data_IF_406508625447
#
_entry.id   IF_406508625447
#
_cell.length_a   1.000
_cell.length_b   1.000
_cell.length_c   1.000
_cell.angle_alpha   90.00
_cell.angle_beta   90.00
_cell.angle_gamma   90.00
#
_symmetry.space_group_name_H-M   'P 1'
#
loop_
_entity.id
_entity.type
_entity.pdbx_description
1 polymer ?
#
# COMPACT_ATOMS: atom_id res chain seq x y z
N UNK A 1 -7.74 -35.29 -8.98
CA UNK A 1 -7.83 -34.56 -9.16
C UNK A 1 -8.46 -33.52 -8.41
N UNK A 2 -7.31 -33.06 -7.71
CA UNK A 2 -7.20 -32.57 -6.05
C UNK A 2 -7.07 -31.18 -7.13
N UNK A 3 -8.30 -30.68 -6.87
CA UNK A 3 -8.66 -28.88 -6.76
C UNK A 3 -7.28 -28.42 -5.73
N UNK A 4 -6.53 -27.21 -6.57
CA UNK A 4 -5.75 -26.72 -5.00
C UNK A 4 -6.69 -25.55 -4.64
N UNK A 5 -6.69 -25.59 -3.31
CA UNK A 5 -7.29 -24.49 -2.78
C UNK A 5 -6.72 -23.19 -2.44
N UNK A 6 -7.43 -22.26 -3.09
CA UNK A 6 -6.92 -21.04 -3.70
C UNK A 6 -6.97 -20.03 -2.49
N UNK A 7 -5.37 -20.16 -1.93
CA UNK A 7 -5.02 -19.10 -0.75
C UNK A 7 -4.49 -18.43 -1.67
N UNK A 8 -4.54 -16.76 -1.94
CA UNK A 8 -4.32 -16.18 -2.64
C UNK A 8 -3.87 -16.42 -4.26
N UNK A 9 -5.04 -15.88 -5.21
CA UNK A 9 -4.83 -16.22 -6.78
C UNK A 9 -3.89 -16.03 -6.86
N UNK A 10 -3.15 -17.22 -7.81
CA UNK A 10 -1.76 -16.62 -8.39
C UNK A 10 -1.77 -15.91 -9.59
N UNK A 11 -2.75 -15.20 -10.34
CA UNK A 11 -2.66 -14.15 -10.89
C UNK A 11 -2.62 -12.81 -9.82
N UNK A 12 -2.48 -12.76 -8.67
CA UNK A 12 -2.09 -11.51 -7.45
C UNK A 12 -0.42 -11.28 -7.82
N UNK A 13 0.13 -12.56 -7.32
CA UNK A 13 1.66 -12.60 -7.16
C UNK A 13 2.31 -12.03 -8.37
N UNK A 14 1.76 -12.28 -9.36
CA UNK A 14 1.99 -12.39 -11.22
C UNK A 14 2.36 -10.77 -11.13
N UNK A 15 1.06 -10.36 -10.77
CA UNK A 15 1.14 -8.66 -11.14
C UNK A 15 1.68 -7.91 -10.42
N UNK A 16 1.98 -7.87 -9.00
CA UNK A 16 2.99 -7.47 -8.43
C UNK A 16 4.35 -7.64 -8.40
N UNK A 17 5.07 -8.75 -8.74
CA UNK A 17 5.99 -9.08 -9.10
C UNK A 17 7.09 -8.23 -10.48
N UNK A 18 5.70 -8.32 -11.45
CA UNK A 18 6.10 -7.18 -12.44
C UNK A 18 5.55 -5.93 -12.32
N UNK A 19 5.09 -5.69 -11.55
CA UNK A 19 4.86 -4.02 -10.94
C UNK A 19 6.66 -3.46 -10.20
N UNK A 20 6.76 -4.58 -9.36
CA UNK A 20 7.99 -4.24 -8.54
C UNK A 20 9.26 -4.48 -9.43
N UNK A 21 9.51 -5.13 -10.69
CA UNK A 21 10.35 -5.53 -11.84
C UNK A 21 10.53 -4.04 -12.22
N UNK A 22 9.36 -3.56 -13.07
CA UNK A 22 9.08 -2.39 -13.78
C UNK A 22 9.55 -1.13 -12.71
N UNK A 23 8.83 -1.46 -11.31
CA UNK A 23 9.85 -0.13 -10.41
C UNK A 23 11.15 -0.15 -10.49
N UNK A 24 12.25 -1.66 -10.16
CA UNK A 24 13.39 -1.67 -10.58
C UNK A 24 14.16 -0.75 -11.37
N UNK A 25 13.35 -0.78 -12.66
CA UNK A 25 13.87 -0.71 -13.46
C UNK A 25 13.65 0.86 -13.97
N UNK A 26 12.91 1.62 -13.85
CA UNK A 26 12.48 2.89 -13.44
C UNK A 26 13.50 3.61 -12.31
N UNK A 27 13.49 2.92 -11.58
CA UNK A 27 14.59 3.23 -10.21
C UNK A 27 15.92 3.93 -10.80
N UNK A 28 16.29 2.47 -11.24
CA UNK A 28 17.63 2.14 -11.75
C UNK A 28 18.00 2.99 -12.93
N UNK A 29 16.83 3.58 -14.09
CA UNK A 29 17.29 4.93 -14.46
C UNK A 29 17.07 5.34 -14.30
N UNK A 30 16.54 6.21 -13.34
CA UNK A 30 16.56 7.43 -12.94
C UNK A 30 17.97 7.59 -11.59
N UNK A 31 18.49 6.62 -11.12
CA UNK A 31 19.85 6.43 -10.80
C UNK A 31 20.69 7.09 -11.62
N UNK A 32 20.90 6.34 -12.80
CA UNK A 32 21.63 5.97 -13.47
C UNK A 32 21.65 7.74 -14.09
N UNK A 33 20.38 8.56 -14.09
CA UNK A 33 20.65 10.26 -14.61
C UNK A 33 20.60 11.02 -13.46
N UNK A 34 20.75 10.69 -12.67
CA UNK A 34 20.99 11.40 -11.82
C UNK A 34 22.19 10.96 -11.61
N UNK A 35 23.38 10.29 -11.22
CA UNK A 35 24.84 9.92 -11.16
C UNK A 35 25.86 10.65 -12.22
N UNK A 36 25.23 10.13 -13.64
CA UNK A 36 26.01 10.24 -15.53
C UNK A 36 25.11 11.62 -15.66
N UNK A 37 23.83 12.37 -15.92
CA UNK A 37 23.76 13.06 -16.13
C UNK A 37 23.34 14.06 -15.55
N UNK A 38 22.38 14.44 -14.42
CA UNK A 38 22.64 15.69 -13.62
C UNK A 38 23.93 16.19 -12.50
N UNK A 39 24.50 14.50 -12.61
CA UNK A 39 25.62 14.81 -11.28
C UNK A 39 25.08 15.01 -9.71
N UNK A 40 23.87 15.11 -9.45
CA UNK A 40 23.32 15.65 -8.55
C UNK A 40 22.63 14.53 -7.52
N UNK A 41 22.67 14.22 -6.34
CA UNK A 41 21.98 13.18 -5.67
C UNK A 41 21.11 14.18 -4.57
N UNK A 42 19.71 14.68 -5.28
CA UNK A 42 18.56 15.46 -4.44
C UNK A 42 18.41 14.48 -2.70
N UNK A 43 17.70 15.19 -2.02
CA UNK A 43 16.69 14.21 -1.02
C UNK A 43 15.70 13.15 -1.57
N UNK A 44 15.08 13.90 -2.55
CA UNK A 44 14.00 13.39 -2.67
C UNK A 44 14.97 11.63 -3.87
N UNK A 45 15.81 11.45 -3.96
CA UNK A 45 16.35 10.26 -4.31
C UNK A 45 16.18 9.26 -3.42
N UNK A 46 17.41 9.69 -2.12
CA UNK A 46 17.47 8.99 -1.21
C UNK A 46 15.95 8.29 -0.72
N UNK A 47 14.78 9.54 -0.55
CA UNK A 47 13.57 9.00 -0.02
C UNK A 47 13.13 8.28 -1.10
N UNK A 48 13.30 7.98 -2.42
CA UNK A 48 12.58 7.18 -3.14
C UNK A 48 13.30 5.83 -2.95
N UNK A 49 14.55 5.88 -3.11
CA UNK A 49 15.18 4.40 -2.37
C UNK A 49 15.05 3.77 -0.99
N UNK A 50 14.63 4.79 0.09
CA UNK A 50 14.36 4.31 1.03
C UNK A 50 12.69 3.29 1.21
N UNK A 51 11.61 4.21 0.18
CA UNK A 51 10.67 3.78 0.32
C UNK A 51 10.41 2.54 -0.74
N UNK A 52 11.84 2.24 -1.48
CA UNK A 52 11.58 1.06 -2.55
C UNK A 52 12.33 0.13 -1.69
N UNK A 53 13.14 0.29 -0.79
CA UNK A 53 13.22 -0.76 -0.11
C UNK A 53 12.43 -0.99 1.03
N UNK A 54 11.06 -0.88 1.48
CA UNK A 54 9.97 -0.82 2.53
C UNK A 54 9.52 -1.70 1.68
N UNK A 55 8.99 -1.17 0.34
CA UNK A 55 8.34 -1.96 -0.56
C UNK A 55 8.61 -3.54 -1.20
N UNK A 56 9.98 -3.60 -1.30
CA UNK A 56 10.61 -5.17 -1.66
C UNK A 56 10.55 -5.96 -0.55
N UNK A 57 10.29 -5.25 0.63
CA UNK A 57 10.68 -6.25 1.86
C UNK A 57 9.35 -6.64 2.39
N UNK A 58 8.23 -5.37 1.97
CA UNK A 58 7.00 -5.90 2.10
C UNK A 58 6.22 -7.14 1.22
N UNK A 59 6.79 -7.02 -0.30
CA UNK A 59 6.54 -7.91 -1.08
C UNK A 59 6.86 -9.36 -0.77
N UNK A 60 8.30 -9.18 0.08
CA UNK A 60 8.73 -10.88 0.42
C UNK A 60 8.40 -11.38 1.71
N UNK A 61 7.34 -10.51 2.42
CA UNK A 61 7.33 -11.10 3.57
C UNK A 61 5.19 -11.44 3.25
N UNK A 62 5.09 -10.70 2.05
CA UNK A 62 3.61 -11.10 1.53
C UNK A 62 4.18 -12.52 0.38
N UNK A 63 4.77 -12.79 0.06
CA UNK A 63 5.29 -13.77 -0.76
C UNK A 63 5.57 -15.02 0.27
N UNK A 64 6.15 -14.86 1.54
CA UNK A 64 6.74 -15.67 2.23
C UNK A 64 5.20 -15.98 3.07
N UNK A 65 4.51 -15.13 3.50
CA UNK A 65 3.20 -15.50 4.16
C UNK A 65 2.21 -16.24 3.11
N UNK A 66 1.94 -16.11 1.63
CA UNK A 66 1.06 -16.82 1.05
C UNK A 66 2.43 -18.36 1.06
N UNK A 67 3.38 -18.46 1.05
CA UNK A 67 3.62 -19.83 0.65
C UNK A 67 3.58 -20.48 2.02
N UNK A 68 3.27 -20.07 3.44
CA UNK A 68 2.76 -20.47 4.87
C UNK A 68 1.00 -20.88 4.66
N UNK A 69 0.50 -20.38 3.68
CA UNK A 69 -0.95 -20.78 3.47
C UNK A 69 -1.72 -19.83 3.88
N UNK A 70 -1.16 -18.05 3.91
CA UNK A 70 -2.13 -17.12 4.06
C UNK A 70 -3.02 -16.74 3.14
N UNK A 71 -4.43 -16.98 3.07
CA UNK A 71 -5.58 -16.56 2.45
C UNK A 71 -6.27 -18.23 2.29
N UNK A 72 -5.85 -19.45 2.80
CA UNK A 72 -6.53 -20.65 3.16
C UNK A 72 -7.39 -20.97 3.92
N UNK A 73 -8.25 -21.47 3.91
CA UNK A 73 -9.63 -21.68 5.04
C UNK A 73 -8.41 -22.65 5.70
N UNK A 74 -9.09 -21.23 7.19
CA UNK A 74 -7.79 -22.49 8.23
C UNK A 74 -8.55 -24.06 8.88
N UNK A 75 -9.43 -24.27 8.17
CA UNK A 75 -9.66 -25.81 8.36
C UNK A 75 -8.70 -27.05 8.09
N UNK A 76 -7.17 -26.06 7.13
CA UNK A 76 -7.06 -27.27 6.47
C UNK A 76 -5.05 -26.98 6.64
N UNK A 77 -5.08 -26.43 7.05
CA UNK A 77 -3.51 -25.85 7.64
C UNK A 77 -3.37 -26.17 8.98
N UNK A 78 -1.68 -26.63 8.95
CA UNK A 78 -1.19 -27.22 10.39
C UNK A 78 -1.16 -25.79 11.21
N UNK A 79 -1.32 -26.07 12.52
CA UNK A 79 -1.65 -24.93 13.54
C UNK A 79 -0.42 -24.60 13.90
N UNK A 80 1.13 -24.58 13.39
CA UNK A 80 2.10 -24.13 13.29
C UNK A 80 2.19 -23.07 12.45
N UNK A 81 1.75 -23.81 11.01
CA UNK A 81 1.71 -22.60 9.83
C UNK A 81 1.01 -21.88 9.68
N UNK A 82 -0.23 -21.62 10.31
CA UNK A 82 -1.28 -20.78 10.40
C UNK A 82 -0.63 -19.21 11.24
N UNK A 83 -0.05 -19.63 12.49
CA UNK A 83 0.37 -18.71 13.33
C UNK A 83 1.84 -17.64 12.12
N UNK A 84 2.64 -18.67 11.38
CA UNK A 84 3.44 -17.64 11.17
C UNK A 84 3.05 -17.15 9.66
N UNK A 85 1.90 -17.76 8.88
CA UNK A 85 1.64 -17.06 7.41
C UNK A 85 0.44 -15.72 8.27
N UNK A 86 -0.05 -16.03 9.74
CA UNK A 86 -0.49 -14.52 9.56
C UNK A 86 0.34 -13.24 10.20
N UNK A 87 1.59 -14.13 11.18
CA UNK A 87 2.61 -13.20 11.37
C UNK A 87 3.21 -12.41 10.40
N UNK A 88 3.84 -13.38 9.10
CA UNK A 88 4.61 -12.32 8.01
C UNK A 88 3.07 -11.45 7.44
N UNK A 89 2.08 -11.82 7.25
CA UNK A 89 1.07 -10.85 6.76
C UNK A 89 0.54 -9.63 7.39
N UNK A 90 0.76 -10.10 8.96
CA UNK A 90 0.64 -8.61 9.80
C UNK A 90 1.87 -7.87 9.62
N UNK A 91 3.22 -7.71 9.68
CA UNK A 91 4.54 -7.74 9.08
C UNK A 91 4.22 -6.90 7.79
N UNK A 92 3.70 -7.63 6.96
CA UNK A 92 3.52 -7.46 5.38
C UNK A 92 3.07 -6.00 5.10
N UNK A 93 1.68 -5.48 6.17
CA UNK A 93 0.71 -4.92 6.19
C UNK A 93 1.44 -3.96 6.44
N UNK A 94 2.06 -3.84 7.83
CA UNK A 94 3.01 -2.52 8.72
C UNK A 94 3.37 -2.31 7.24
N UNK A 95 4.91 -3.21 6.59
CA UNK A 95 5.71 -2.39 5.72
C UNK A 95 5.20 -1.50 4.41
N UNK A 96 3.81 -2.03 4.28
CA UNK A 96 3.17 -1.37 2.84
C UNK A 96 2.77 0.08 3.60
N UNK A 97 2.07 0.04 4.46
CA UNK A 97 1.66 1.29 5.10
C UNK A 97 2.85 2.46 5.44
N UNK A 98 3.67 1.78 5.42
CA UNK A 98 5.00 2.37 5.77
C UNK A 98 5.66 3.52 3.92
N UNK A 99 5.65 2.44 3.43
CA UNK A 99 6.08 2.33 2.11
C UNK A 99 5.08 3.53 1.00
N UNK A 100 3.54 3.12 1.36
CA UNK A 100 2.34 3.94 0.91
C UNK A 100 2.63 5.28 1.32
N UNK A 101 2.89 5.41 2.37
CA UNK A 101 3.47 6.83 2.93
C UNK A 101 4.21 7.66 2.71
N UNK A 102 5.31 7.18 3.01
CA UNK A 102 6.73 7.02 2.37
C UNK A 102 6.54 7.79 0.49
N UNK A 103 6.28 6.81 -0.33
CA UNK A 103 5.98 6.95 -1.51
C UNK A 103 5.38 8.59 -2.29
N UNK A 104 4.38 8.80 -1.40
CA UNK A 104 3.68 10.15 -1.76
C UNK A 104 4.57 11.09 -1.15
N UNK A 105 5.37 10.69 -0.25
CA UNK A 105 6.10 12.02 0.22
C UNK A 105 7.21 11.80 -0.50
N UNK A 106 7.82 11.04 -1.19
CA UNK A 106 8.99 10.71 -2.29
C UNK A 106 8.34 11.14 -3.63
N UNK A 107 7.43 11.13 -3.79
CA UNK A 107 6.81 11.59 -5.32
C UNK A 107 6.67 13.14 -4.90
N UNK A 108 6.07 13.65 -4.01
CA UNK A 108 5.88 15.84 -3.97
C UNK A 108 7.30 15.81 -3.79
N UNK A 109 8.35 15.24 -3.38
CA UNK A 109 9.53 15.78 -2.97
C UNK A 109 10.09 15.78 -3.95
N UNK A 110 9.88 15.00 -5.52
CA UNK A 110 10.35 14.54 -7.16
C UNK A 110 9.53 16.35 -7.59
N UNK A 111 8.43 15.99 -7.68
CA UNK A 111 7.53 16.88 -8.21
C UNK A 111 8.16 18.30 -8.04
N UNK A 112 8.26 18.50 -6.46
CA UNK A 112 9.11 20.16 -6.14
C UNK A 112 10.27 20.39 -6.83
N UNK A 113 11.32 19.02 -6.98
CA UNK A 113 12.36 19.39 -7.00
C UNK A 113 12.78 19.84 -8.59
N UNK A 114 11.04 19.35 -9.79
CA UNK A 114 11.46 19.33 -10.98
C UNK A 114 10.70 21.17 -11.03
N UNK A 115 9.46 21.20 -10.30
CA UNK A 115 9.00 22.62 -10.18
C UNK A 115 9.38 23.72 -9.22
N UNK A 116 10.60 23.95 -9.31
CA UNK A 116 11.25 24.95 -8.49
C UNK A 116 10.98 26.51 -8.60
N UNK A 117 9.80 26.57 -9.61
CA UNK A 117 9.53 28.40 -10.00
C UNK A 117 8.25 28.48 -9.97
N UNK A 118 7.15 27.37 -9.50
CA UNK A 118 5.71 27.32 -9.23
C UNK A 118 5.49 28.05 -7.77
N UNK A 119 3.97 28.70 -7.50
CA UNK A 119 3.36 29.18 -6.86
C UNK A 119 3.56 28.54 -5.33
N UNK A 120 4.19 29.11 -4.73
CA UNK A 120 4.48 28.46 -2.89
C UNK A 120 3.18 28.43 -1.97
N UNK A 121 1.62 28.68 -2.71
CA UNK A 121 0.47 28.11 -2.43
C UNK A 121 0.31 26.63 -3.03
N UNK A 122 0.75 26.44 -3.75
CA UNK A 122 0.64 24.69 -4.77
C UNK A 122 1.43 23.89 -3.69
N UNK A 123 2.58 24.38 -3.88
CA UNK A 123 3.80 23.55 -2.68
C UNK A 123 3.38 23.22 -1.38
N UNK A 124 3.16 23.74 -1.18
CA UNK A 124 2.20 23.66 0.77
C UNK A 124 0.93 23.31 0.34
N UNK A 125 -0.11 22.96 -0.49
CA UNK A 125 -1.19 22.18 -0.68
C UNK A 125 -0.66 20.49 -0.80
N UNK A 126 0.47 20.44 -1.47
CA UNK A 126 0.89 18.95 -2.12
C UNK A 126 1.32 18.69 -0.62
N UNK A 127 2.42 18.94 -0.08
CA UNK A 127 3.16 18.67 1.28
C UNK A 127 1.96 18.62 2.22
N UNK A 128 0.90 19.44 1.85
CA UNK A 128 0.00 19.15 3.20
C UNK A 128 -0.50 17.71 3.09
N UNK A 129 -0.77 17.60 1.83
CA UNK A 129 -1.82 15.98 1.56
C UNK A 129 -0.65 15.02 1.45
N UNK A 130 0.39 14.83 1.23
CA UNK A 130 1.21 13.94 1.27
C UNK A 130 1.59 13.52 3.45
N UNK A 131 1.49 14.88 3.92
CA UNK A 131 1.99 14.72 5.21
C UNK A 131 0.86 14.41 6.13
N UNK A 132 -0.39 14.85 5.43
CA UNK A 132 -1.71 13.70 5.92
C UNK A 132 -1.50 12.78 5.65
N UNK A 133 -1.61 12.26 4.25
CA UNK A 133 -1.61 10.78 4.24
C UNK A 133 -0.87 9.96 4.70
N UNK A 134 0.59 10.51 5.20
CA UNK A 134 1.53 9.58 5.62
C UNK A 134 1.15 9.80 7.18
N UNK A 135 0.81 10.68 8.09
CA UNK A 135 0.37 10.71 9.37
C UNK A 135 -1.30 9.56 9.24
N UNK A 136 -2.26 9.35 8.29
CA UNK A 136 -3.15 8.42 8.55
C UNK A 136 -2.86 7.09 8.15
N UNK A 137 -1.56 6.75 7.63
CA UNK A 137 -0.86 5.31 6.79
C UNK A 137 -0.04 5.44 8.54
N UNK A 138 0.98 5.91 9.11
CA UNK A 138 1.18 5.48 10.61
C UNK A 138 0.23 5.32 11.49
N UNK A 139 -0.80 6.22 11.63
CA UNK A 139 -1.71 5.80 12.58
C UNK A 139 -2.77 4.34 12.36
N UNK A 140 -2.62 4.25 11.05
CA UNK A 140 -3.10 2.47 10.61
C UNK A 140 -2.33 1.47 10.78
N UNK A 141 -0.86 1.87 10.72
CA UNK A 141 0.61 0.58 11.32
C UNK A 141 0.14 0.61 12.64
N UNK A 142 0.32 1.92 13.69
CA UNK A 142 -0.12 1.48 15.02
C UNK A 142 -0.94 0.73 15.28
N UNK A 143 -2.26 1.25 14.76
CA UNK A 143 -3.53 0.59 15.26
C UNK A 143 -3.82 -0.96 14.80
N UNK A 144 -3.32 -1.30 14.16
CA UNK A 144 -3.04 -2.82 13.83
C UNK A 144 -2.35 -3.47 14.67
N UNK A 145 -1.27 -3.38 15.68
CA UNK A 145 -0.23 -4.04 16.68
C UNK A 145 -1.04 -4.12 17.49
N UNK A 146 -1.56 -2.42 18.08
CA UNK A 146 -2.76 -2.26 19.36
C UNK A 146 -3.97 -3.16 19.12
N UNK A 147 -4.43 -3.77 18.23
CA UNK A 147 -5.76 -4.48 18.21
C UNK A 147 -5.99 -5.39 18.86
N UNK A 148 -5.26 -5.84 19.49
CA UNK A 148 -5.33 -6.88 20.56
C UNK A 148 -4.12 -6.76 22.00
N UNK A 149 -4.99 -7.28 22.73
CA UNK A 149 -4.12 -7.38 24.23
C UNK A 149 -4.46 -8.52 24.99
N UNK A 150 -2.85 -9.54 25.13
CA UNK A 150 -1.87 -9.38 24.30
C UNK A 150 -1.64 -8.90 23.05
N UNK A 151 -0.90 -8.26 22.69
CA UNK A 151 -0.77 -8.31 20.41
C UNK A 151 0.26 -9.64 20.66
N UNK A 152 0.18 -10.45 20.94
CA UNK A 152 0.97 -11.55 20.70
C UNK A 152 -0.66 -12.26 19.87
N UNK A 153 -1.78 -12.29 20.64
CA UNK A 153 -3.07 -13.21 20.17
C UNK A 153 -3.35 -12.62 18.74
N UNK A 154 -2.80 -11.61 17.79
CA UNK A 154 -3.21 -11.13 16.93
C UNK A 154 -2.29 -12.11 15.53
N UNK A 155 -1.62 -13.36 16.12
CA UNK A 155 -0.85 -14.20 15.20
C UNK A 155 -1.30 -15.47 15.70
N UNK A 156 -1.29 -15.29 17.47
CA UNK A 156 -1.40 -16.74 17.96
C UNK A 156 -3.19 -16.90 18.73
N UNK A 157 -3.76 -17.46 17.84
CA UNK A 157 -5.27 -17.29 18.56
C UNK A 157 -5.36 -18.19 19.85
N UNK A 158 -4.79 -19.09 20.37
CA UNK A 158 -4.87 -19.71 21.08
C UNK A 158 -4.25 -19.22 22.90
N UNK A 159 -3.58 -17.84 22.77
CA UNK A 159 -3.68 -17.25 23.53
C UNK A 159 -4.88 -16.54 23.73
N UNK A 160 -5.45 -16.65 25.27
CA UNK A 160 -6.23 -15.72 26.12
C UNK A 160 -5.86 -14.43 26.02
N UNK A 161 -7.11 -13.82 25.42
CA UNK A 161 -6.62 -11.96 25.51
C UNK A 161 -8.20 -12.01 24.93
N UNK A 162 -8.36 -10.29 24.69
CA UNK A 162 -9.32 -9.65 24.28
C UNK A 162 -8.75 -8.85 23.21
N UNK A 163 -9.65 -8.57 21.77
CA UNK A 163 -9.19 -7.91 20.95
C UNK A 163 -9.92 -6.40 20.57
N UNK A 164 -10.18 -5.51 21.36
CA UNK A 164 -11.59 -4.87 21.34
C UNK A 164 -11.03 -3.61 20.37
N UNK A 165 -9.93 -3.54 20.22
CA UNK A 165 -9.68 -3.02 19.21
C UNK A 165 -10.36 -3.71 17.90
N UNK A 166 -10.58 -4.44 17.31
CA UNK A 166 -10.37 -4.94 15.82
C UNK A 166 -11.69 -4.37 15.32
N UNK A 167 -12.48 -3.78 15.71
CA UNK A 167 -13.71 -3.17 15.21
C UNK A 167 -13.48 -1.26 14.72
N UNK A 168 -12.16 -1.14 15.67
CA UNK A 168 -11.80 0.42 15.49
C UNK A 168 -10.67 0.27 14.05
N UNK A 169 -9.87 -0.72 14.12
CA UNK A 169 -8.99 -1.00 12.95
C UNK A 169 -10.20 -1.01 11.80
N UNK A 170 -10.98 -1.82 11.84
CA UNK A 170 -12.03 -1.41 10.39
C UNK A 170 -12.59 -0.62 9.96
N UNK A 171 -13.29 0.14 11.26
CA UNK A 171 -13.55 1.38 10.93
C UNK A 171 -12.44 2.49 10.51
N UNK A 172 -11.23 2.50 10.96
CA UNK A 172 -10.04 3.43 10.65
C UNK A 172 -9.93 2.88 9.19
N UNK A 173 -9.75 1.67 8.32
CA UNK A 173 -9.49 1.62 7.64
C UNK A 173 -10.68 2.07 5.98
N UNK A 174 -11.88 1.72 6.94
CA UNK A 174 -13.03 2.33 6.10
C UNK A 174 -12.72 3.66 5.56
N UNK A 175 -11.91 4.53 6.36
CA UNK A 175 -11.35 5.95 6.35
C UNK A 175 -10.34 6.26 5.83
N UNK A 176 -9.59 5.52 5.94
CA UNK A 176 -8.05 5.36 5.50
C UNK A 176 -7.66 5.43 3.85
N UNK A 177 -8.51 4.16 3.28
CA UNK A 177 -8.76 3.37 2.34
C UNK A 177 -9.09 4.68 1.50
N UNK A 178 -10.05 5.11 1.37
CA UNK A 178 -10.42 6.23 0.34
C UNK A 178 -10.53 7.50 0.73
N UNK A 179 -9.90 7.84 1.71
CA UNK A 179 -8.68 9.34 1.72
C UNK A 179 -7.20 8.59 1.39
N UNK A 180 -6.64 7.61 1.01
CA UNK A 180 -5.63 7.62 0.47
C UNK A 180 -5.84 7.59 -1.10
N UNK A 181 -6.40 6.99 -1.62
CA UNK A 181 -7.26 6.72 -3.13
C UNK A 181 -7.55 8.78 -3.11
N UNK A 182 -7.96 9.53 -2.36
CA UNK A 182 -8.26 10.88 -2.59
C UNK A 182 -7.12 11.22 -2.99
N UNK A 183 -5.82 10.84 -1.47
CA UNK A 183 -4.56 11.90 -1.98
C UNK A 183 -4.17 11.73 -3.21
N UNK A 184 -4.13 10.29 -3.67
CA UNK A 184 -3.67 9.85 -4.74
C UNK A 184 -4.10 10.74 -6.73
N UNK A 185 -5.74 10.72 -6.12
CA UNK A 185 -6.16 11.61 -7.68
C UNK A 185 -5.54 13.12 -7.74
N UNK A 186 -5.42 13.52 -6.57
CA UNK A 186 -5.11 14.77 -6.14
C UNK A 186 -3.99 15.39 -6.44
N UNK A 187 -2.72 14.24 -5.83
CA UNK A 187 -1.43 14.44 -6.86
C UNK A 187 -1.29 13.62 -7.92
N UNK A 188 -2.25 13.20 -8.71
CA UNK A 188 -2.24 13.21 -10.15
C UNK A 188 -3.24 14.26 -10.87
N UNK A 189 -4.05 14.68 -10.47
CA UNK A 189 -4.37 16.11 -11.15
C UNK A 189 -3.58 16.22 -11.23
N UNK A 190 -2.52 16.56 -10.17
CA UNK A 190 -1.47 17.93 -10.12
C UNK A 190 -0.82 18.13 -11.49
N UNK A 191 0.16 17.24 -11.44
CA UNK A 191 1.20 17.70 -12.57
C UNK A 191 0.16 17.88 -14.22
N UNK A 192 -0.88 17.01 -14.16
CA UNK A 192 -1.89 17.28 -15.40
C UNK A 192 -1.88 18.44 -16.04
N UNK A 193 -2.15 19.15 -14.79
CA UNK A 193 -2.79 20.89 -14.55
C UNK A 193 -1.94 21.82 -15.18
N UNK A 194 0.03 21.34 -14.71
CA UNK A 194 0.45 22.33 -14.63
C UNK A 194 1.23 21.89 -16.02
N UNK A 195 1.16 20.53 -16.55
CA UNK A 195 1.90 20.46 -18.22
C UNK A 195 1.09 20.85 -19.21
N UNK A 196 -0.12 20.94 -18.96
CA UNK A 196 -1.15 22.06 -19.65
C UNK A 196 -0.47 23.53 -20.28
N UNK A 197 -0.10 23.65 -19.62
CA UNK A 197 0.63 25.34 -19.31
C UNK A 197 1.98 25.11 -19.65
N UNK A 198 2.79 24.05 -19.55
CA UNK A 198 4.26 24.26 -19.98
C UNK A 198 5.30 23.51 -20.68
N UNK A 199 5.27 23.93 -21.91
CA UNK A 199 6.26 23.11 -22.98
C UNK A 199 7.29 22.40 -23.03
N UNK A 200 7.95 22.54 -21.63
CA UNK A 200 9.22 22.39 -20.79
C UNK A 200 9.83 21.20 -20.56
N UNK A 201 9.11 20.49 -20.69
CA UNK A 201 8.73 18.26 -19.93
C UNK A 201 9.37 17.67 -21.08
N UNK A 202 10.50 16.98 -19.95
CA UNK A 202 10.64 15.72 -21.29
C UNK A 202 9.73 14.47 -21.49
N UNK A 203 9.42 14.15 -22.59
CA UNK A 203 8.81 13.01 -22.90
C UNK A 203 8.96 11.53 -22.09
N UNK A 204 9.90 11.04 -21.46
CA UNK A 204 9.73 10.46 -20.83
C UNK A 204 9.02 10.26 -19.62
N UNK A 205 9.60 11.44 -19.10
CA UNK A 205 8.81 12.13 -17.45
C UNK A 205 7.09 11.74 -17.63
N UNK A 206 6.43 12.84 -18.80
CA UNK A 206 5.47 13.27 -19.16
C UNK A 206 4.70 11.35 -19.39
N UNK A 207 5.43 10.98 -20.47
CA UNK A 207 4.77 9.32 -20.47
C UNK A 207 4.29 8.52 -19.19
N UNK A 208 5.25 8.34 -18.24
CA UNK A 208 5.89 7.73 -16.86
C UNK A 208 4.84 8.18 -15.69
N UNK A 209 4.31 9.45 -15.72
CA UNK A 209 3.91 10.32 -14.88
C UNK A 209 2.10 9.97 -15.60
N UNK A 210 1.58 10.28 -16.96
CA UNK A 210 0.42 9.53 -17.47
C UNK A 210 -0.15 7.97 -16.99
N UNK A 211 1.13 7.29 -17.41
CA UNK A 211 0.97 5.86 -16.94
C UNK A 211 0.52 5.53 -15.25
N UNK A 212 1.10 5.80 -14.51
CA UNK A 212 1.33 6.23 -13.26
C UNK A 212 -0.20 6.39 -12.74
N UNK A 213 -0.51 7.24 -13.30
CA UNK A 213 -1.59 8.36 -13.15
C UNK A 213 -3.20 7.23 -13.75
N UNK A 214 -3.16 7.10 -14.55
CA UNK A 214 -4.02 6.01 -15.28
C UNK A 214 -4.08 4.58 -14.03
N UNK A 215 -3.10 4.18 -13.68
CA UNK A 215 -2.97 3.01 -12.71
C UNK A 215 -3.68 3.69 -11.30
N UNK A 216 -3.10 4.62 -10.63
CA UNK A 216 -3.79 4.78 -8.93
C UNK A 216 -5.37 5.28 -9.92
N UNK A 217 -5.75 5.52 -11.13
CA UNK A 217 -7.10 5.65 -10.64
C UNK A 217 -7.82 4.54 -10.73
N UNK A 218 -7.41 3.27 -11.53
CA UNK A 218 -8.05 1.77 -11.34
C UNK A 218 -7.81 0.87 -10.08
N UNK A 219 -6.48 1.78 -9.60
CA UNK A 219 -6.67 1.20 -7.88
C UNK A 219 -7.61 1.68 -7.24
N UNK A 220 -7.91 2.79 -7.13
CA UNK A 220 -8.86 3.79 -6.78
C UNK A 220 -9.97 2.93 -6.55
N UNK A 221 -10.49 2.77 -7.72
CA UNK A 221 -11.70 2.33 -8.22
C UNK A 221 -11.63 1.00 -7.68
N UNK A 222 -11.28 0.41 -7.82
CA UNK A 222 -11.12 -1.08 -7.38
C UNK A 222 -11.10 -1.15 -5.66
N UNK A 223 -10.28 -0.27 -4.67
CA UNK A 223 -10.64 0.47 -3.21
C UNK A 223 -12.38 0.08 -3.02
N UNK A 224 -12.84 1.05 -3.96
CA UNK A 224 -14.20 1.41 -3.68
C UNK A 224 -14.74 -0.12 -3.81
N UNK A 225 -15.35 -0.33 -5.04
CA UNK A 225 -15.73 -1.53 -4.97
C UNK A 225 -15.27 -2.73 -4.18
N UNK A 226 -13.98 -2.80 -3.53
CA UNK A 226 -13.89 -3.61 -2.28
C UNK A 226 -14.97 -3.09 -1.33
N UNK A 227 -14.24 -2.13 -0.73
CA UNK A 227 -15.19 -1.40 0.35
C UNK A 227 -17.16 -1.54 0.47
N UNK A 228 -17.49 -1.69 -0.63
CA UNK A 228 -18.89 -1.60 -0.88
C UNK A 228 -19.13 -2.80 -0.74
N UNK A 229 -18.52 -4.41 -0.98
CA UNK A 229 -18.74 -5.25 -1.02
C UNK A 229 -18.01 -5.92 0.70
N UNK A 230 -17.36 -5.43 0.86
CA UNK A 230 -16.84 -5.59 2.86
C UNK A 230 -18.04 -5.03 3.20
N UNK A 231 -18.72 -4.02 2.96
CA UNK A 231 -19.97 -3.41 3.45
C UNK A 231 -21.33 -4.29 3.54
N UNK A 232 -21.30 -5.08 2.45
CA UNK A 232 -21.98 -5.88 1.85
C UNK A 232 -22.59 -7.25 2.63
N UNK A 233 -21.12 -7.47 2.60
CA UNK A 233 -20.70 -8.51 3.62
C UNK A 233 -20.97 -8.47 5.18
N UNK A 234 -19.98 -7.52 5.89
CA UNK A 234 -20.75 -7.29 7.43
C UNK A 234 -21.87 -7.25 7.79
N UNK A 235 -23.05 -7.13 6.91
CA UNK A 235 -24.17 -6.38 6.76
C UNK A 235 -24.97 -7.74 6.90
N UNK A 236 -24.48 -9.01 6.31
CA UNK A 236 -24.90 -10.47 6.13
C UNK A 236 -24.69 -10.93 7.39
N UNK A 237 -23.46 -10.95 8.00
CA UNK A 237 -22.56 -11.70 8.94
C UNK A 237 -23.18 -11.57 10.31
N UNK A 238 -24.24 -10.36 10.31
CA UNK A 238 -24.76 -10.26 11.76
C UNK A 238 -25.89 -11.32 11.97
N UNK A 239 -26.00 -12.61 10.73
CA UNK A 239 -27.27 -13.36 11.07
C UNK A 239 -26.40 -14.94 11.19
N UNK A 240 -24.88 -15.08 10.66
CA UNK A 240 -24.48 -16.26 10.99
C UNK A 240 -22.70 -16.13 11.32
N UNK A 241 -22.37 -16.36 12.64
CA UNK A 241 -21.12 -16.18 12.94
C UNK A 241 -19.60 -16.61 11.85
N UNK A 242 -18.98 -16.64 11.27
CA UNK A 242 -17.54 -16.79 11.20
C UNK A 242 -16.47 -15.89 10.41
N UNK A 243 -15.46 -15.82 12.18
CA UNK A 243 -14.34 -14.32 11.72
C UNK A 243 -13.56 -14.91 11.02
N UNK A 244 -13.31 -15.55 10.18
CA UNK A 244 -12.30 -16.24 9.88
C UNK A 244 -11.97 -15.59 8.78
N UNK A 245 -12.81 -15.21 7.45
CA UNK A 245 -12.98 -14.74 6.39
C UNK A 245 -12.47 -13.34 6.26
N UNK A 246 -12.84 -12.74 7.36
CA UNK A 246 -12.85 -11.06 7.31
C UNK A 246 -11.02 -10.69 7.79
N UNK A 247 -10.28 -11.56 8.47
CA UNK A 247 -8.71 -11.26 8.86
C UNK A 247 -8.27 -11.59 7.75
N UNK A 248 -8.31 -12.44 7.11
CA UNK A 248 -7.74 -13.06 5.54
C UNK A 248 -8.00 -11.81 4.64
N UNK A 249 -8.87 -10.97 4.13
CA UNK A 249 -8.84 -9.71 3.74
C UNK A 249 -8.03 -8.64 3.78
N UNK A 250 -8.20 -8.26 5.46
CA UNK A 250 -7.17 -7.60 5.81
C UNK A 250 -5.70 -7.35 5.69
N UNK A 251 -5.64 -8.94 5.76
CA UNK A 251 -4.18 -9.31 5.49
C UNK A 251 -3.98 -9.93 4.30
N UNK A 252 -4.58 -10.14 3.29
CA UNK A 252 -4.54 -9.90 2.19
C UNK A 252 -4.19 -8.74 0.87
N UNK A 253 -4.04 -7.41 1.77
CA UNK A 253 -3.99 -6.36 1.40
C UNK A 253 -2.13 -5.99 1.04
#
# INVERSE_FOLDING_TARGET
>A
MSDPQTGFDQPFFIVTWVETGLALVLLSARCFTSWKIVQYTGPDLILTIITFTFGIASMVMATVGAAYGLGTPSATLTNNNDKDALLFGWINQFLALIAIGLGKVALVAFIDHLQKHEAKAKRAFLWFIAGSNFIVNMTAAILVFVQCSPAKKLWDERIPGRCPGRKRVQTFGYIQGPYSAFCDFALAVYPVLIFRKVQAFSLPTKIGLSVLMGLGVVAGACTIVKTINLKLLTKLEDTTCTYSRETLTIVAE
#
